data_IF_131909219985
#
_entry.id   IF_131909219985
#
_cell.length_a   1.000
_cell.length_b   1.000
_cell.length_c   1.000
_cell.angle_alpha   90.00
_cell.angle_beta   90.00
_cell.angle_gamma   90.00
#
_symmetry.space_group_name_H-M   'P 1'
#
loop_
_entity.id
_entity.type
_entity.pdbx_description
1 polymer ?
#
# COMPACT_ATOMS: atom_id res chain seq x y z
N UNK A 1 -8.85 8.35 -16.53
CA UNK A 1 -7.11 8.92 -16.33
C UNK A 1 -7.70 10.21 -17.05
N UNK A 2 -6.69 10.74 -16.29
CA UNK A 2 -6.60 13.00 -17.05
C UNK A 2 -5.16 12.19 -17.77
N UNK A 3 -4.77 12.40 -18.86
CA UNK A 3 -3.23 12.84 -19.50
C UNK A 3 -2.40 13.73 -19.29
N UNK A 4 -1.40 13.75 -18.33
CA UNK A 4 -0.37 14.88 -17.86
C UNK A 4 -0.04 15.94 -19.11
N UNK A 5 1.07 14.29 -19.66
CA UNK A 5 1.44 15.17 -20.75
C UNK A 5 1.17 15.00 -21.82
N UNK A 6 2.14 15.68 -23.20
CA UNK A 6 1.57 15.45 -24.09
C UNK A 6 2.23 14.56 -25.05
N UNK A 7 2.75 13.56 -24.58
CA UNK A 7 2.82 12.14 -25.38
C UNK A 7 1.76 11.36 -25.44
N UNK A 8 0.97 11.25 -26.61
CA UNK A 8 0.18 11.03 -26.89
C UNK A 8 0.30 9.17 -27.14
N UNK A 9 1.90 9.00 -27.54
CA UNK A 9 2.02 7.51 -27.90
C UNK A 9 2.15 6.76 -26.36
N UNK A 10 2.77 6.88 -25.71
CA UNK A 10 3.14 7.03 -24.75
C UNK A 10 1.72 6.05 -23.51
N UNK A 11 0.96 7.47 -23.92
CA UNK A 11 -0.01 7.35 -23.25
C UNK A 11 -1.19 6.61 -23.24
N UNK A 12 -1.55 6.13 -25.27
CA UNK A 12 -1.85 5.22 -25.34
C UNK A 12 -1.70 3.81 -25.43
N UNK A 13 -0.52 3.51 -25.51
CA UNK A 13 0.14 2.23 -24.86
C UNK A 13 -0.48 1.79 -23.89
N UNK A 14 -0.31 2.74 -22.85
CA UNK A 14 -0.76 2.36 -21.38
C UNK A 14 -2.00 2.15 -20.91
N UNK A 15 -3.01 3.05 -21.63
CA UNK A 15 -4.46 3.66 -21.85
C UNK A 15 -5.06 2.32 -22.44
N UNK A 16 -4.54 1.52 -23.60
CA UNK A 16 -4.77 0.25 -24.27
C UNK A 16 -4.58 -1.02 -23.19
N UNK A 17 -4.02 -0.57 -22.72
CA UNK A 17 -3.78 -2.01 -21.62
C UNK A 17 -5.11 -1.62 -20.15
N UNK A 18 -5.62 -0.57 -20.04
CA UNK A 18 -6.35 -0.56 -19.03
C UNK A 18 -8.00 -0.45 -19.19
N UNK A 19 -8.59 -0.75 -18.55
CA UNK A 19 -10.33 -0.75 -18.50
C UNK A 19 -10.68 0.22 -18.52
N UNK A 20 -10.10 1.63 -17.95
CA UNK A 20 -10.67 2.51 -17.95
C UNK A 20 -11.15 3.47 -18.80
N UNK A 21 -12.01 4.05 -18.31
CA UNK A 21 -12.38 5.87 -19.01
C UNK A 21 -11.15 7.17 -18.98
N UNK A 22 -10.98 7.67 -20.31
CA UNK A 22 -10.01 8.91 -20.35
C UNK A 22 -11.01 9.90 -20.88
N UNK A 23 -10.29 10.96 -20.55
CA UNK A 23 -10.40 12.55 -21.31
C UNK A 23 -9.69 12.32 -22.65
N UNK A 24 -10.15 13.12 -23.65
CA UNK A 24 -9.33 12.41 -25.11
C UNK A 24 -8.20 13.97 -24.87
N UNK A 25 -6.90 13.92 -25.48
CA UNK A 25 -5.73 14.58 -25.15
C UNK A 25 -6.43 16.34 -25.31
N UNK A 26 -6.86 16.03 -26.85
CA UNK A 26 -6.85 17.72 -26.83
C UNK A 26 -7.98 18.40 -25.76
N UNK A 27 -8.63 17.92 -24.61
CA UNK A 27 -9.30 17.93 -23.64
C UNK A 27 -9.01 19.36 -23.24
N UNK A 28 -10.03 20.57 -23.22
CA UNK A 28 -9.68 21.75 -22.52
C UNK A 28 -10.38 21.99 -21.16
N UNK A 29 -10.75 20.42 -20.56
CA UNK A 29 -10.75 20.43 -19.45
C UNK A 29 -9.88 19.38 -18.31
N UNK A 30 -8.62 19.14 -18.99
CA UNK A 30 -7.54 18.76 -19.10
C UNK A 30 -7.00 19.31 -17.70
N UNK A 31 -6.40 20.76 -18.14
CA UNK A 31 -5.82 21.82 -17.42
C UNK A 31 -6.61 22.27 -16.32
N UNK A 32 -8.10 22.22 -16.41
CA UNK A 32 -9.25 22.80 -15.41
C UNK A 32 -9.35 21.24 -14.09
N UNK A 33 -9.01 20.48 -14.40
CA UNK A 33 -8.94 19.37 -13.61
C UNK A 33 -7.39 19.16 -12.93
N UNK A 34 -6.24 19.50 -13.32
CA UNK A 34 -5.20 19.63 -12.85
C UNK A 34 -4.72 20.57 -12.20
N UNK A 35 -5.51 21.83 -12.27
CA UNK A 35 -5.59 22.74 -11.54
C UNK A 35 -6.24 22.71 -10.36
N UNK A 36 -7.34 21.94 -10.48
CA UNK A 36 -8.59 21.91 -9.76
C UNK A 36 -8.34 20.99 -8.34
N UNK A 37 -7.54 19.82 -8.98
CA UNK A 37 -7.19 18.82 -7.68
C UNK A 37 -5.77 19.00 -7.80
N UNK A 38 -4.86 19.91 -7.81
CA UNK A 38 -3.53 20.42 -7.51
C UNK A 38 -2.84 18.68 -8.14
N UNK A 39 -2.49 18.55 -9.36
CA UNK A 39 -2.33 17.10 -9.44
C UNK A 39 -0.75 17.57 -9.98
N UNK A 40 0.18 18.00 -9.03
CA UNK A 40 1.42 17.77 -9.02
C UNK A 40 2.20 16.88 -8.74
N UNK A 41 1.56 15.85 -7.34
CA UNK A 41 2.35 14.70 -7.22
C UNK A 41 1.69 13.78 -7.83
N UNK A 42 2.05 12.38 -8.35
CA UNK A 42 1.78 11.06 -8.69
C UNK A 42 2.81 9.69 -8.37
N UNK A 43 1.65 8.91 -7.78
CA UNK A 43 0.49 8.69 -8.55
C UNK A 43 -1.00 9.45 -7.72
N UNK A 44 -1.76 10.28 -8.09
CA UNK A 44 -2.89 10.85 -7.64
C UNK A 44 -4.27 9.91 -7.99
N UNK A 45 -5.27 9.55 -7.04
CA UNK A 45 -7.08 9.08 -7.14
C UNK A 45 -7.51 10.21 -6.72
N UNK A 46 -8.14 10.72 -7.47
CA UNK A 46 -9.51 11.04 -6.41
C UNK A 46 -10.43 10.62 -6.40
N UNK A 47 -11.18 10.27 -5.07
CA UNK A 47 -12.25 9.15 -4.82
C UNK A 47 -13.48 10.40 -5.12
N UNK A 48 -14.00 10.41 -5.96
CA UNK A 48 -15.69 10.99 -6.49
C UNK A 48 -17.08 10.21 -5.94
N UNK A 49 -17.77 10.52 -5.42
CA UNK A 49 -19.09 10.18 -4.18
C UNK A 49 -20.15 10.10 -5.61
N UNK A 50 -21.41 9.75 -5.46
CA UNK A 50 -22.71 9.79 -6.50
C UNK A 50 -23.16 11.07 -6.63
N UNK A 51 -23.00 11.84 -5.22
CA UNK A 51 -23.26 13.43 -5.47
C UNK A 51 -22.63 13.97 -6.61
N UNK A 52 -21.60 13.66 -6.91
CA UNK A 52 -20.78 14.88 -7.79
C UNK A 52 -18.97 15.19 -7.12
N UNK A 53 -19.77 15.07 -5.62
CA UNK A 53 -18.26 15.71 -4.30
C UNK A 53 -17.21 14.45 -3.91
N UNK A 54 -15.81 14.92 -3.97
CA UNK A 54 -14.63 14.46 -3.78
C UNK A 54 -15.34 14.31 -2.31
N UNK A 55 -15.09 12.71 -2.02
CA UNK A 55 -15.25 12.16 -1.14
C UNK A 55 -13.61 12.04 -0.04
N UNK A 56 -12.60 11.98 -0.90
CA UNK A 56 -11.38 11.87 -0.55
C UNK A 56 -10.34 12.29 -1.92
N UNK A 57 -9.30 13.52 -1.45
CA UNK A 57 -8.78 13.99 -2.35
C UNK A 57 -7.41 13.29 -3.05
N UNK A 58 -6.74 12.36 -2.40
CA UNK A 58 -6.20 11.24 -3.07
C UNK A 58 -6.12 9.84 -2.11
N UNK A 59 -6.60 8.63 -3.08
CA UNK A 59 -6.42 7.75 -2.22
C UNK A 59 -5.14 6.49 -3.15
N UNK A 60 -4.57 7.22 -3.58
CA UNK A 60 -3.48 6.31 -3.91
C UNK A 60 -2.71 5.32 -2.59
N UNK A 61 -2.54 6.11 -1.62
CA UNK A 61 -1.75 4.94 -0.76
C UNK A 61 -2.79 3.98 0.17
N UNK A 62 -3.82 4.80 0.21
CA UNK A 62 -4.82 3.66 0.73
C UNK A 62 -5.11 2.51 -0.11
N UNK A 63 -5.18 2.68 -1.35
CA UNK A 63 -5.35 1.22 -2.79
C UNK A 63 -4.08 0.86 -2.13
N UNK A 64 -2.84 1.01 -2.73
CA UNK A 64 -1.51 0.55 -2.28
C UNK A 64 -1.62 -0.21 -0.54
N UNK A 65 -1.68 0.17 0.39
CA UNK A 65 -2.00 -0.52 1.73
C UNK A 65 -2.88 -1.37 2.04
N UNK A 66 -4.15 -0.93 1.54
CA UNK A 66 -5.60 -1.74 2.11
C UNK A 66 -6.08 -2.37 0.93
N UNK A 67 -5.72 -2.20 -0.21
CA UNK A 67 -6.67 -2.02 -1.58
C UNK A 67 -8.04 -2.12 -1.36
N UNK A 68 -9.01 -2.90 -1.55
CA UNK A 68 -10.49 -3.13 -1.67
C UNK A 68 -11.15 -2.54 0.10
N UNK A 69 -10.36 -3.04 0.53
CA UNK A 69 -10.88 -2.39 2.13
C UNK A 69 -11.13 -1.38 2.84
N UNK A 70 -10.12 -0.45 1.90
CA UNK A 70 -10.19 0.77 2.05
C UNK A 70 -11.53 1.74 1.38
N UNK A 71 -12.49 1.04 0.63
CA UNK A 71 -13.26 1.32 0.13
C UNK A 71 -14.44 1.70 1.43
N UNK A 72 -15.43 2.78 1.54
CA UNK A 72 -15.85 3.96 0.41
C UNK A 72 -14.88 4.62 0.67
N UNK A 73 -13.73 4.92 0.74
CA UNK A 73 -12.55 5.77 1.56
C UNK A 73 -13.26 7.47 2.00
N UNK A 74 -13.96 6.70 3.06
CA UNK A 74 -14.57 7.73 3.57
C UNK A 74 -13.71 7.79 5.56
N UNK A 75 -13.57 9.33 5.64
CA UNK A 75 -12.86 9.37 6.82
C UNK A 75 -13.21 7.74 8.08
N UNK A 76 -14.88 7.62 8.25
CA UNK A 76 -14.98 6.24 9.15
C UNK A 76 -14.71 5.61 8.55
N UNK A 77 -14.22 5.07 7.47
CA UNK A 77 -13.64 4.07 6.91
C UNK A 77 -12.16 3.74 7.35
N UNK A 78 -11.70 4.59 7.39
CA UNK A 78 -10.12 4.63 7.56
C UNK A 78 -9.87 5.04 9.22
N UNK A 79 -10.74 5.37 10.00
CA UNK A 79 -10.77 5.52 11.32
C UNK A 79 -10.73 3.77 11.66
N UNK A 80 -11.52 3.23 10.58
CA UNK A 80 -12.08 1.57 11.25
C UNK A 80 -10.95 0.51 10.90
N UNK A 81 -9.85 1.04 10.01
CA UNK A 81 -8.81 0.61 9.19
C UNK A 81 -7.74 0.77 10.74
N UNK A 82 -7.47 2.03 10.43
CA UNK A 82 -6.78 2.15 11.61
C UNK A 82 -6.71 1.62 13.30
N UNK A 83 -8.08 1.46 13.43
CA UNK A 83 -8.56 0.88 14.97
C UNK A 83 -7.86 -1.18 14.59
N UNK A 84 -8.51 -1.27 13.52
CA UNK A 84 -8.07 -2.99 13.09
C UNK A 84 -6.41 -3.10 12.89
N UNK A 85 -5.87 -2.04 12.67
CA UNK A 85 -4.50 -2.37 12.72
C UNK A 85 -4.13 -1.71 14.08
N UNK A 86 -3.99 -1.30 14.87
CA UNK A 86 -3.74 -1.25 16.15
C UNK A 86 -4.21 -2.26 17.01
N UNK A 87 -5.41 -2.61 17.09
CA UNK A 87 -5.83 -4.26 17.50
C UNK A 87 -5.02 -4.72 17.24
N UNK A 88 -4.38 -5.00 15.78
CA UNK A 88 -3.22 -6.41 15.59
C UNK A 88 -1.91 -6.41 15.97
N UNK A 89 -1.31 -4.82 15.98
CA UNK A 89 -0.06 -4.27 16.72
C UNK A 89 -0.31 -4.55 18.04
N UNK A 90 -1.49 -4.51 18.75
CA UNK A 90 -1.40 -4.49 20.21
C UNK A 90 -1.45 -6.42 21.00
N UNK A 91 -2.22 -7.15 19.51
CA UNK A 91 -2.58 -8.05 20.08
C UNK A 91 -1.08 -9.22 19.73
N UNK A 92 -0.30 -8.70 18.65
CA UNK A 92 1.45 -9.22 18.42
C UNK A 92 2.32 -10.17 19.53
N UNK A 93 2.06 -11.29 19.28
CA UNK A 93 2.90 -12.03 20.12
C UNK A 93 4.49 -11.86 19.59
N UNK A 94 5.29 -12.38 20.83
CA UNK A 94 6.73 -12.58 20.14
C UNK A 94 6.81 -13.64 19.18
N UNK A 95 6.33 -14.85 19.11
CA UNK A 95 5.78 -15.68 17.99
C UNK A 95 4.83 -15.16 17.22
N UNK A 96 4.24 -14.57 17.28
CA UNK A 96 3.15 -13.99 16.12
C UNK A 96 4.03 -12.94 15.09
N UNK A 97 5.45 -12.69 15.47
CA UNK A 97 6.23 -12.02 14.53
C UNK A 97 7.19 -12.29 14.37
N UNK A 98 8.02 -13.55 14.72
CA UNK A 98 9.23 -13.95 14.54
C UNK A 98 8.86 -15.53 13.65
N UNK A 99 7.77 -16.04 13.96
CA UNK A 99 7.54 -17.29 13.48
C UNK A 99 6.04 -16.91 12.03
N UNK A 100 6.63 -17.07 10.78
CA UNK A 100 5.98 -17.39 9.49
C UNK A 100 5.97 -18.75 8.85
N UNK A 101 4.93 -18.72 8.55
CA UNK A 101 4.79 -20.09 7.96
C UNK A 101 5.40 -21.43 8.39
N UNK A 102 5.37 -21.45 9.92
CA UNK A 102 5.79 -22.39 10.28
C UNK A 102 7.40 -22.68 10.72
N UNK A 103 8.14 -21.56 10.16
CA UNK A 103 9.16 -21.51 10.30
C UNK A 103 9.45 -21.04 12.07
N UNK A 104 9.91 -22.08 12.83
CA UNK A 104 9.79 -21.55 14.30
C UNK A 104 11.63 -21.82 15.00
N UNK A 105 12.25 -21.32 14.10
CA UNK A 105 14.08 -21.32 14.07
C UNK A 105 14.41 -20.93 13.61
N UNK A 106 15.72 -19.84 14.20
CA UNK A 106 16.64 -18.92 13.47
C UNK A 106 18.40 -19.68 13.46
N UNK A 107 18.90 -19.14 12.37
CA UNK A 107 20.12 -19.79 12.03
C UNK A 107 21.50 -19.02 13.25
N UNK A 108 22.21 -19.70 13.59
CA UNK A 108 23.31 -19.36 14.58
C UNK A 108 24.44 -18.84 13.72
N UNK A 109 25.53 -17.67 13.94
CA UNK A 109 26.72 -17.57 13.00
C UNK A 109 27.49 -18.96 12.29
N UNK A 110 27.14 -19.66 13.31
CA UNK A 110 28.16 -21.32 13.13
C UNK A 110 27.18 -22.02 12.12
N UNK A 111 26.08 -21.52 11.59
CA UNK A 111 25.20 -22.44 10.53
C UNK A 111 24.13 -23.21 11.51
N UNK A 112 24.05 -23.15 13.11
CA UNK A 112 23.21 -23.92 13.89
C UNK A 112 21.75 -23.65 13.98
N UNK A 113 20.87 -24.59 13.59
CA UNK A 113 19.52 -23.96 14.09
C UNK A 113 18.90 -23.80 15.04
N UNK A 114 18.14 -23.09 15.79
CA UNK A 114 17.51 -22.67 17.18
C UNK A 114 16.42 -22.51 17.72
N UNK A 115 15.68 -23.48 18.12
CA UNK A 115 13.98 -22.81 18.37
C UNK A 115 13.96 -22.31 18.94
N UNK A 116 13.51 -20.97 18.80
CA UNK A 116 12.43 -20.07 19.54
C UNK A 116 11.47 -20.55 20.64
N UNK A 117 11.47 -21.53 21.01
CA UNK A 117 11.03 -22.34 22.51
C UNK A 117 12.00 -22.81 23.03
N UNK A 118 13.32 -22.69 22.93
CA UNK A 118 14.25 -22.74 23.72
C UNK A 118 14.27 -21.99 25.22
N UNK A 119 13.86 -22.18 26.01
CA UNK A 119 13.65 -21.43 27.82
C UNK A 119 14.90 -20.78 28.05
N UNK A 120 15.70 -20.88 27.08
CA UNK A 120 17.42 -20.28 27.87
C UNK A 120 18.17 -19.23 27.57
N UNK A 121 17.36 -18.48 26.26
CA UNK A 121 17.83 -17.50 25.38
C UNK A 121 16.79 -16.32 25.23
N UNK A 122 17.56 -15.21 25.78
CA UNK A 122 17.13 -13.82 24.97
C UNK A 122 17.79 -13.58 23.59
N UNK A 123 16.72 -13.78 23.11
CA UNK A 123 17.62 -13.10 21.22
C UNK A 123 16.95 -11.97 20.97
N UNK A 124 18.25 -11.09 21.21
CA UNK A 124 18.77 -9.98 21.10
C UNK A 124 18.29 -9.63 19.60
N UNK A 125 16.74 -9.37 18.90
CA UNK A 125 17.08 -8.45 17.54
C UNK A 125 17.06 -6.89 17.57
N UNK A 126 17.81 -6.69 16.66
CA UNK A 126 18.38 -5.84 16.32
C UNK A 126 17.84 -5.45 14.83
N UNK A 127 16.39 -4.78 15.05
CA UNK A 127 15.93 -4.77 13.30
C UNK A 127 17.04 -3.38 13.38
N UNK A 128 17.70 -3.79 12.21
CA UNK A 128 17.94 -2.49 10.92
C UNK A 128 17.47 -2.60 9.84
N UNK A 129 16.93 -1.51 9.02
CA UNK A 129 15.88 -1.47 8.43
C UNK A 129 16.38 -2.06 7.50
N UNK A 130 16.89 -2.96 7.25
CA UNK A 130 17.30 -3.24 5.47
C UNK A 130 17.58 -4.79 5.41
N UNK A 131 17.27 -5.85 6.30
CA UNK A 131 17.29 -7.56 5.98
C UNK A 131 16.12 -8.03 5.58
N UNK A 132 15.62 -8.52 4.45
CA UNK A 132 14.65 -9.38 4.23
C UNK A 132 15.25 -10.63 4.46
N UNK A 133 14.24 -11.05 5.39
CA UNK A 133 14.59 -12.89 5.15
C UNK A 133 13.85 -13.52 4.42
N UNK A 134 15.03 -14.23 3.43
CA UNK A 134 14.68 -15.09 2.33
C UNK A 134 14.85 -16.80 2.62
N UNK A 135 13.43 -17.11 2.15
CA UNK A 135 12.87 -18.39 2.51
C UNK A 135 14.22 -19.32 1.17
N UNK A 136 15.20 -19.95 1.79
CA UNK A 136 15.44 -20.77 0.68
C UNK A 136 14.60 -21.65 0.00
N UNK A 137 14.46 -22.14 -1.01
CA UNK A 137 13.20 -23.04 -1.57
C UNK A 137 14.19 -24.20 -1.57
#
# INVERSE_FOLDING_TARGET
MVPLDNDEQSFMQLFNQLPWLSLPMNDKCRSKLVRYFELDELPTVVAIGPDGKTVHPNVADAIEEHGLKAFPFTPEKFAELEEIERAKMEAQTLESILVSGGLDFVIGKDGVKVSFFSKDYLVLFIFCLNCIIVPEV
#
